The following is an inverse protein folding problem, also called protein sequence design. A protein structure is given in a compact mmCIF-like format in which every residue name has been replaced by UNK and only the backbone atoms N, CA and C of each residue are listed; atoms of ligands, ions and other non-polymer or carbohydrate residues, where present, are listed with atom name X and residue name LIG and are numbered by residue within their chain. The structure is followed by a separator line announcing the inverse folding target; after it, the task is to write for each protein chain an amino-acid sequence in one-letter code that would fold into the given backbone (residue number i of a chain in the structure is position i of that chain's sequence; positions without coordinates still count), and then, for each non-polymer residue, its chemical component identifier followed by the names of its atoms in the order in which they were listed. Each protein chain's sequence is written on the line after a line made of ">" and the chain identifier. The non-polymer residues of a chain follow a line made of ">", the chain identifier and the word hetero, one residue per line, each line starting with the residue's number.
data_IF_157006726211
#
_entry.id   IF_157006726211
#
_cell.length_a   1.000
_cell.length_b   1.000
_cell.length_c   1.000
_cell.angle_alpha   90.00
_cell.angle_beta   90.00
_cell.angle_gamma   90.00
#
_symmetry.space_group_name_H-M   'P 1'
#
loop_
_entity.id
_entity.type
_entity.pdbx_description
1 polymer ?
#
# COMPACT_ATOMS: atom_id res chain seq x y z
N UNK A 1 41.20 -15.66 11.65
CA UNK A 1 41.00 -16.66 11.33
C UNK A 1 39.18 -15.36 10.39
N UNK A 2 39.15 -15.19 9.19
CA UNK A 2 37.79 -14.12 8.43
C UNK A 2 36.86 -14.93 8.45
N UNK A 3 35.65 -14.85 8.91
CA UNK A 3 34.21 -14.69 8.97
C UNK A 3 33.67 -13.41 8.34
N UNK A 4 33.87 -13.62 7.22
CA UNK A 4 33.43 -12.21 6.12
C UNK A 4 32.01 -12.49 6.21
N UNK A 5 30.85 -11.28 6.38
CA UNK A 5 29.97 -10.69 6.31
C UNK A 5 28.58 -11.56 6.07
N UNK A 6 27.41 -11.03 6.78
CA UNK A 6 26.14 -11.31 6.14
C UNK A 6 25.76 -11.52 4.91
N UNK A 7 25.12 -12.73 4.76
CA UNK A 7 24.51 -12.51 3.11
C UNK A 7 23.15 -11.34 3.06
N UNK A 8 24.27 -10.58 2.55
CA UNK A 8 23.01 -9.45 1.50
C UNK A 8 22.25 -9.58 0.55
N UNK A 9 21.65 -10.57 1.12
CA UNK A 9 20.54 -11.00 -0.13
C UNK A 9 20.32 -9.34 -0.72
N UNK A 10 19.88 -8.89 -1.74
CA UNK A 10 19.67 -7.98 -2.29
C UNK A 10 17.99 -8.40 -2.57
N UNK A 11 17.44 -8.19 -1.77
CA UNK A 11 15.86 -7.95 -1.27
C UNK A 11 15.41 -7.32 -2.82
N UNK A 12 14.53 -8.18 -3.72
CA UNK A 12 13.98 -7.34 -5.10
C UNK A 12 12.86 -6.96 -4.31
N UNK A 13 12.91 -5.89 -4.23
CA UNK A 13 11.22 -4.46 -3.82
C UNK A 13 10.26 -4.53 -5.07
N UNK A 14 9.38 -4.89 -4.81
CA UNK A 14 8.16 -4.42 -6.02
C UNK A 14 8.10 -2.98 -5.14
N UNK A 15 7.75 -1.89 -6.45
CA UNK A 15 7.02 -0.42 -6.09
C UNK A 15 6.18 -0.39 -7.10
N UNK A 16 5.06 0.26 -6.10
CA UNK A 16 3.68 0.57 -6.95
C UNK A 16 3.59 2.33 -6.48
N UNK A 17 3.28 2.84 -7.80
CA UNK A 17 2.79 4.14 -7.23
C UNK A 17 1.10 4.58 -8.05
N UNK A 18 0.52 4.82 -7.12
CA UNK A 18 -1.01 5.25 -7.44
C UNK A 18 -1.28 6.78 -6.91
N UNK A 19 -2.34 7.12 -7.77
CA UNK A 19 -3.39 8.04 -7.04
C UNK A 19 -4.32 7.56 -6.41
N UNK A 20 -4.73 8.33 -5.06
CA UNK A 20 -5.71 7.37 -4.41
C UNK A 20 -6.49 9.26 -4.44
N UNK A 21 -8.22 8.32 -4.04
CA UNK A 21 -9.35 9.53 -4.27
C UNK A 21 -10.85 8.69 -3.52
N UNK A 22 -10.66 8.67 -2.16
CA UNK A 22 -11.63 7.71 -1.09
C UNK A 22 -12.28 8.96 -0.47
N UNK A 23 -13.69 9.71 -0.69
CA UNK A 23 -14.33 10.04 0.49
C UNK A 23 -14.47 9.40 1.82
N UNK A 24 -15.03 10.08 2.73
CA UNK A 24 -14.91 9.43 3.78
C UNK A 24 -15.92 8.64 4.54
N UNK A 25 -16.80 8.79 3.44
CA UNK A 25 -18.26 7.97 3.53
C UNK A 25 -18.31 6.66 2.61
N UNK A 26 -17.25 6.92 1.66
CA UNK A 26 -17.07 5.08 1.15
C UNK A 26 -15.75 4.35 1.81
N UNK A 27 -14.77 5.45 2.62
CA UNK A 27 -14.63 4.70 3.54
C UNK A 27 -15.07 4.04 4.93
N UNK A 28 -16.23 4.21 5.20
CA UNK A 28 -17.13 4.11 6.27
C UNK A 28 -17.18 2.50 5.98
N UNK A 29 -17.48 1.91 4.70
CA UNK A 29 -18.00 0.68 4.45
C UNK A 29 -16.85 -0.06 4.87
N UNK A 30 -15.76 0.21 5.14
CA UNK A 30 -14.70 -0.46 5.59
C UNK A 30 -15.33 -1.11 6.94
N UNK A 31 -15.43 0.10 7.86
CA UNK A 31 -15.43 0.15 9.14
C UNK A 31 -16.82 -0.90 9.30
N UNK A 32 -17.65 -0.94 8.46
CA UNK A 32 -18.81 -1.57 8.81
C UNK A 32 -18.85 -2.91 8.07
N UNK A 33 -17.67 -3.29 7.72
CA UNK A 33 -17.20 -4.28 7.27
C UNK A 33 -17.88 -5.02 5.78
N UNK A 34 -18.60 -4.38 5.16
CA UNK A 34 -19.31 -3.98 4.10
C UNK A 34 -17.89 -4.38 2.59
N UNK A 35 -17.06 -3.58 2.69
CA UNK A 35 -15.54 -3.95 1.96
C UNK A 35 -14.60 -4.28 3.16
N UNK A 36 -13.54 -5.16 2.19
CA UNK A 36 -12.05 -5.37 3.02
C UNK A 36 -11.32 -4.58 2.00
N UNK A 37 -10.86 -4.84 0.58
CA UNK A 37 -10.06 -4.37 0.32
C UNK A 37 -10.08 -2.92 -0.81
N UNK A 38 -9.51 -2.43 -1.26
CA UNK A 38 -9.65 -1.22 -2.09
C UNK A 38 -8.71 -1.52 -3.21
N UNK A 39 -9.82 -1.04 -4.63
CA UNK A 39 -9.03 -1.39 -6.05
C UNK A 39 -8.35 -0.21 -5.73
N UNK A 40 -7.22 -0.13 -6.85
CA UNK A 40 -6.31 1.13 -7.32
C UNK A 40 -5.27 0.20 -8.47
N UNK A 41 -5.93 1.62 -9.30
CA UNK A 41 -4.31 1.45 -10.69
C UNK A 41 -3.27 2.20 -10.84
N UNK A 42 -2.21 1.64 -10.38
CA UNK A 42 -0.86 1.87 -10.57
C UNK A 42 -0.44 2.88 -11.99
N UNK A 43 0.37 3.70 -12.09
CA UNK A 43 0.73 4.73 -12.85
C UNK A 43 1.19 3.73 -13.97
N UNK A 44 1.37 2.95 -13.91
CA UNK A 44 1.52 1.35 -15.14
C UNK A 44 0.60 1.12 -15.79
N UNK A 45 -1.05 1.39 -15.16
CA UNK A 45 -2.18 1.00 -15.39
C UNK A 45 -2.64 -0.43 -14.92
N UNK A 46 -1.55 -1.35 -13.81
CA UNK A 46 -1.44 -2.32 -12.92
C UNK A 46 -3.27 -2.04 -12.26
N UNK A 47 -3.86 -3.35 -11.92
CA UNK A 47 -4.90 -2.86 -10.92
C UNK A 47 -4.22 -4.04 -9.69
N UNK A 48 -4.28 -3.01 -9.19
CA UNK A 48 -3.82 -3.68 -7.27
C UNK A 48 -5.27 -4.05 -6.07
N UNK A 49 -4.93 -4.67 -5.51
CA UNK A 49 -5.96 -4.89 -4.72
C UNK A 49 -5.62 -4.78 -3.24
N UNK A 50 -5.65 -3.25 -2.15
CA UNK A 50 -5.01 -3.46 -1.22
C UNK A 50 -6.18 -3.48 -0.06
N UNK A 51 -5.57 -4.31 0.99
CA UNK A 51 -6.67 -4.15 2.48
C UNK A 51 -6.59 -2.68 2.90
N UNK A 52 -7.89 -2.59 3.32
CA UNK A 52 -8.38 -1.48 3.63
C UNK A 52 -7.91 -0.98 4.82
N UNK A 53 -7.72 -1.96 5.39
CA UNK A 53 -7.06 -1.71 7.04
C UNK A 53 -5.53 -0.83 6.90
N UNK A 54 -5.08 -0.95 5.57
CA UNK A 54 -3.44 -0.02 5.29
C UNK A 54 -3.70 1.32 5.28
N UNK A 55 -5.09 1.61 4.81
CA UNK A 55 -4.88 3.36 4.52
C UNK A 55 -5.42 3.81 5.55
N UNK A 56 -6.09 3.24 7.51
CA UNK A 56 -6.91 3.76 8.32
C UNK A 56 -5.99 5.01 8.78
N UNK A 57 -4.44 4.95 8.46
CA UNK A 57 -3.63 6.02 9.06
C UNK A 57 -3.83 7.20 8.43
N UNK A 58 -4.21 7.58 6.90
CA UNK A 58 -4.32 8.76 6.07
C UNK A 58 -5.83 9.14 5.73
N UNK A 59 -6.75 8.26 6.62
CA UNK A 59 -7.85 9.00 6.62
C UNK A 59 -8.29 10.41 7.44
N UNK A 60 -8.57 11.40 6.84
CA UNK A 60 -9.02 12.53 7.46
C UNK A 60 -10.56 12.79 7.20
N UNK A 61 -11.10 14.11 7.27
CA UNK A 61 -12.35 14.64 7.32
C UNK A 61 -12.31 14.72 5.82
N UNK A 62 -11.67 14.82 5.31
CA UNK A 62 -11.72 15.34 3.32
C UNK A 62 -12.10 13.63 2.71
N UNK A 63 -11.73 12.83 3.86
CA UNK A 63 -11.25 11.42 2.91
C UNK A 63 -9.88 10.99 2.68
N UNK A 64 -9.54 10.21 2.35
CA UNK A 64 -7.94 9.63 1.79
C UNK A 64 -7.48 10.43 0.33
N UNK A 65 -6.85 11.29 -0.01
CA UNK A 65 -6.31 11.69 -1.22
C UNK A 65 -4.53 12.02 -0.98
N UNK A 66 -4.71 11.69 -2.10
CA UNK A 66 -3.02 11.71 -2.63
C UNK A 66 -2.24 10.81 -3.19
N UNK A 67 -1.13 10.91 -3.34
CA UNK A 67 -0.31 9.80 -4.13
C UNK A 67 0.38 9.25 -2.85
N UNK A 68 0.33 7.17 -3.45
CA UNK A 68 0.48 6.80 -2.44
C UNK A 68 2.04 5.53 -2.93
N UNK A 69 2.67 5.31 -2.34
CA UNK A 69 3.86 4.30 -3.10
C UNK A 69 3.22 2.98 -1.87
N UNK A 70 3.19 1.81 -2.47
CA UNK A 70 3.21 0.41 -1.78
C UNK A 70 4.54 -0.20 -2.12
N UNK A 71 5.22 -0.93 -1.05
CA UNK A 71 6.13 -1.17 -1.18
C UNK A 71 5.77 -2.86 -0.84
N UNK A 72 6.24 -4.05 -1.94
CA UNK A 72 6.24 -5.09 -1.53
C UNK A 72 7.51 -5.72 -1.35
N UNK A 73 7.70 -6.84 -0.14
CA UNK A 73 8.60 -7.77 -0.59
C UNK A 73 8.88 -8.49 -1.91
N UNK A 74 9.74 -9.94 -2.06
CA UNK A 74 9.86 -10.61 -3.40
C UNK A 74 8.79 -11.40 -2.89
N UNK A 75 8.15 -11.82 -2.50
CA UNK A 75 7.23 -12.93 -1.96
C UNK A 75 5.59 -12.11 -1.64
N UNK A 76 5.90 -10.63 -1.94
CA UNK A 76 4.39 -9.94 -2.69
C UNK A 76 3.99 -9.61 -0.87
N UNK A 77 4.26 -9.48 -0.45
CA UNK A 77 4.15 -8.82 1.07
C UNK A 77 4.56 -7.45 1.13
N UNK A 78 3.22 -7.12 1.81
CA UNK A 78 3.55 -5.60 2.83
C UNK A 78 4.14 -5.47 3.44
N UNK A 79 5.51 -4.66 2.36
CA UNK A 79 6.89 -3.79 3.30
C UNK A 79 6.33 -2.33 4.11
N UNK A 80 5.86 -1.61 3.26
CA UNK A 80 5.31 -0.80 3.26
C UNK A 80 4.48 0.02 2.80
N UNK A 81 3.39 1.16 3.15
CA UNK A 81 2.16 2.11 2.29
C UNK A 81 2.50 3.38 2.90
N UNK A 82 2.93 4.13 2.12
CA UNK A 82 3.44 5.37 2.51
C UNK A 82 2.75 6.89 1.62
N UNK A 83 2.35 7.75 2.10
CA UNK A 83 1.82 9.04 1.48
C UNK A 83 2.86 9.50 0.59
N UNK A 84 2.78 10.53 -0.40
CA UNK A 84 4.14 11.11 -1.22
C UNK A 84 3.65 12.21 -1.52
#
# INVERSE_FOLDING_TARGET
>A
MLGISPHFRKQIMMIFTFPMQVSYQEFLNYYQGSIDKIEVKDSSGKTLWIHARHFRPFLTTSGIRGYFRLQLDDEGKLVSLTQV
#
